data_IF_382664183527
#
_entry.id   IF_382664183527
#
_cell.length_a   1.000
_cell.length_b   1.000
_cell.length_c   1.000
_cell.angle_alpha   90.00
_cell.angle_beta   90.00
_cell.angle_gamma   90.00
#
_symmetry.space_group_name_H-M   'P 1'
#
loop_
_entity.id
_entity.type
_entity.pdbx_description
1 polymer ?
#
# COMPACT_ATOMS: atom_id res chain seq x y z
N UNK A 1 13.32 17.88 -1.76
CA UNK A 1 11.83 17.80 -1.70
C UNK A 1 11.09 16.21 -1.44
N UNK A 2 11.15 15.57 -0.97
CA UNK A 2 10.33 14.37 -0.87
C UNK A 2 9.11 14.42 -1.12
N UNK A 3 8.69 13.94 -2.22
CA UNK A 3 6.75 14.00 -2.67
C UNK A 3 6.57 12.90 -1.81
N UNK A 4 5.13 13.32 -0.91
CA UNK A 4 4.59 12.63 -0.41
C UNK A 4 4.31 11.17 -0.78
N UNK A 5 4.85 9.77 -0.60
CA UNK A 5 4.43 8.75 -1.34
C UNK A 5 5.53 8.78 -2.92
N UNK A 6 6.29 9.28 -2.60
CA UNK A 6 7.36 9.31 -4.01
C UNK A 6 8.25 7.59 -3.62
N UNK A 7 7.50 6.35 -4.90
CA UNK A 7 8.16 5.41 -4.52
C UNK A 7 9.93 5.41 -4.96
N UNK A 8 10.57 4.65 -4.30
CA UNK A 8 11.95 3.76 -4.38
C UNK A 8 11.99 3.30 -5.91
N UNK A 9 12.55 3.50 -6.65
CA UNK A 9 13.30 3.21 -7.91
C UNK A 9 12.87 1.36 -8.23
N UNK A 10 13.87 0.80 -6.38
CA UNK A 10 13.48 -0.57 -6.34
C UNK A 10 12.14 -0.92 -6.47
N UNK A 11 10.84 -0.78 -6.10
CA UNK A 11 9.51 -0.75 -6.18
C UNK A 11 9.02 -0.98 -7.39
N UNK A 12 8.77 -2.32 -7.52
CA UNK A 12 8.37 -2.80 -9.07
C UNK A 12 6.72 -2.78 -9.13
N UNK A 13 5.95 -3.08 -7.92
CA UNK A 13 4.64 -3.53 -7.65
C UNK A 13 4.51 -2.87 -6.02
N UNK A 14 3.39 -2.26 -5.91
CA UNK A 14 2.67 -2.04 -4.97
C UNK A 14 1.12 -2.46 -4.56
N UNK A 15 0.85 -3.51 -4.01
CA UNK A 15 -0.81 -4.25 -3.79
C UNK A 15 -1.18 -4.16 -2.73
N UNK A 16 -2.45 -3.57 -2.79
CA UNK A 16 -3.36 -3.67 -1.61
C UNK A 16 -4.43 -4.86 -1.30
N UNK A 17 -4.55 -5.54 -0.42
CA UNK A 17 -5.38 -6.89 -0.43
C UNK A 17 -6.22 -6.27 0.81
N UNK A 18 -7.71 -6.13 0.49
CA UNK A 18 -8.87 -5.52 1.41
C UNK A 18 -9.76 -6.35 1.54
N UNK A 19 -10.88 -6.27 2.25
CA UNK A 19 -12.41 -6.41 1.89
C UNK A 19 -13.01 -5.31 1.89
N UNK A 20 -14.23 -4.97 0.89
CA UNK A 20 -14.66 -3.86 0.77
C UNK A 20 -16.15 -3.77 1.89
N UNK A 21 -16.49 -4.90 2.15
CA UNK A 21 -17.55 -4.63 3.39
C UNK A 21 -17.32 -4.70 4.49
N UNK A 22 -16.00 -5.81 5.00
CA UNK A 22 -15.79 -5.77 6.66
C UNK A 22 -15.53 -4.41 7.47
N UNK A 23 -15.87 -4.36 8.17
CA UNK A 23 -15.39 -3.08 9.38
C UNK A 23 -13.76 -2.76 9.30
N UNK A 24 -13.01 -4.28 9.74
CA UNK A 24 -11.80 -4.29 9.51
C UNK A 24 -11.16 -4.01 8.80
N UNK A 25 -11.47 -3.88 7.11
CA UNK A 25 -10.71 -3.18 6.47
C UNK A 25 -11.10 -1.37 5.83
N UNK A 26 -11.60 -0.73 7.21
CA UNK A 26 -12.39 0.49 6.83
C UNK A 26 -11.66 1.22 6.47
N UNK A 27 -10.72 1.60 7.52
CA UNK A 27 -9.59 2.64 7.53
C UNK A 27 -8.57 2.15 6.15
N UNK A 28 -8.32 1.00 5.93
CA UNK A 28 -7.57 0.86 4.67
C UNK A 28 -8.57 0.86 3.35
N UNK A 29 -9.45 1.18 3.34
CA UNK A 29 -10.24 1.95 2.22
C UNK A 29 -10.29 3.40 2.58
N UNK A 30 -10.14 4.16 3.57
CA UNK A 30 -10.60 5.79 3.75
C UNK A 30 -9.18 5.90 3.40
N UNK A 31 -8.09 4.89 3.94
CA UNK A 31 -6.39 5.39 3.30
C UNK A 31 -6.27 5.71 2.15
N UNK A 32 -6.83 4.55 1.05
CA UNK A 32 -6.73 4.30 -0.29
C UNK A 32 -6.96 5.47 -0.67
N UNK A 33 -8.82 5.65 -0.42
CA UNK A 33 -9.24 6.90 -1.17
C UNK A 33 -8.55 8.31 -0.71
N UNK A 34 -7.75 8.87 0.39
CA UNK A 34 -7.36 9.98 0.30
C UNK A 34 -5.66 9.86 -0.50
N UNK A 35 -5.02 8.70 -0.47
CA UNK A 35 -3.53 8.55 -0.95
C UNK A 35 -3.11 8.07 -2.25
N UNK A 36 -4.36 7.73 -2.76
CA UNK A 36 -3.96 6.90 -3.85
C UNK A 36 -4.11 7.75 -4.94
N UNK A 37 -4.90 8.62 -5.40
CA UNK A 37 -4.72 10.26 -6.12
C UNK A 37 -3.38 10.74 -6.28
N UNK A 38 -2.78 10.60 -4.96
CA UNK A 38 -0.94 11.62 -4.70
C UNK A 38 0.05 9.94 -5.14
N UNK A 39 -0.21 8.79 -4.84
CA UNK A 39 0.60 7.50 -5.00
C UNK A 39 0.91 7.54 -6.15
N UNK A 40 -0.56 7.62 -7.69
CA UNK A 40 -0.23 7.34 -8.76
C UNK A 40 0.45 8.52 -10.00
N UNK A 41 0.18 10.06 -8.70
CA UNK A 41 0.67 10.82 -9.87
C UNK A 41 1.58 11.23 -9.56
N UNK A 42 2.41 10.38 -8.45
CA UNK A 42 3.73 10.58 -7.89
C UNK A 42 4.84 9.53 -8.79
N UNK A 43 3.85 8.24 -8.83
CA UNK A 43 4.27 7.35 -9.90
C UNK A 43 4.04 6.66 -11.02
N UNK A 44 3.88 7.58 -12.33
CA UNK A 44 3.51 7.18 -13.24
C UNK A 44 3.22 4.96 -13.98
N UNK A 45 4.89 4.91 -13.58
CA UNK A 45 5.54 3.68 -14.07
C UNK A 45 5.07 2.92 -13.05
N UNK A 46 5.35 2.76 -12.12
CA UNK A 46 5.00 1.75 -10.64
C UNK A 46 2.96 1.34 -10.78
N UNK A 47 2.95 -0.24 -11.04
CA UNK A 47 1.31 -0.48 -10.85
C UNK A 47 1.01 -0.55 -9.48
N UNK A 48 0.56 0.35 -8.95
CA UNK A 48 -0.45 0.50 -7.87
C UNK A 48 -1.59 -0.46 -8.08
N UNK A 49 -1.74 -1.62 -6.95
CA UNK A 49 -2.87 -2.79 -7.48
C UNK A 49 -4.03 -2.73 -6.40
N UNK A 50 -5.18 -2.82 -6.40
CA UNK A 50 -6.44 -2.97 -5.59
C UNK A 50 -6.67 -4.23 -5.79
N UNK A 51 -7.19 -5.25 -4.57
CA UNK A 51 -7.33 -6.65 -4.86
C UNK A 51 -8.24 -7.00 -3.68
N UNK A 52 -9.50 -6.36 -4.16
CA UNK A 52 -10.82 -6.63 -2.95
C UNK A 52 -11.07 -8.03 -3.09
N UNK A 53 -11.49 -8.84 -2.32
CA UNK A 53 -12.04 -10.02 -1.69
C UNK A 53 -12.22 -9.92 -0.38
N UNK A 54 -14.15 -11.08 -0.50
CA UNK A 54 -14.51 -10.88 0.61
C UNK A 54 -13.88 -11.66 1.54
N UNK A 55 -14.21 -11.24 3.13
CA UNK A 55 -13.71 -11.63 4.10
C UNK A 55 -12.37 -11.99 4.37
N UNK A 56 -11.14 -11.17 3.80
CA UNK A 56 -10.15 -11.10 4.05
C UNK A 56 -9.40 -10.24 4.10
N UNK A 57 -8.14 -10.52 5.25
CA UNK A 57 -7.32 -9.21 5.94
C UNK A 57 -6.91 -8.62 5.42
N UNK A 58 -6.78 -7.38 5.65
CA UNK A 58 -6.36 -6.25 5.10
C UNK A 58 -4.86 -6.52 5.23
N UNK A 59 -4.06 -6.34 3.88
CA UNK A 59 -2.73 -6.40 3.71
C UNK A 59 -2.21 -6.01 2.70
N UNK A 60 -1.17 -5.51 2.70
CA UNK A 60 -0.08 -4.79 1.88
C UNK A 60 0.84 -5.24 1.06
N UNK A 61 1.60 -5.76 0.26
CA UNK A 61 2.65 -6.28 -0.88
C UNK A 61 3.74 -5.56 -1.31
N UNK A 62 4.21 -5.35 -1.22
CA UNK A 62 5.39 -4.41 -1.90
C UNK A 62 6.30 -5.38 -2.16
N UNK A 63 6.28 -5.39 -3.72
CA UNK A 63 7.12 -6.28 -5.14
C UNK A 63 8.42 -5.58 -5.25
N UNK A 64 9.91 -5.98 -4.95
CA UNK A 64 10.83 -4.83 -5.38
C UNK A 64 11.79 -5.42 -6.72
N UNK A 65 12.93 -5.20 -6.91
CA UNK A 65 13.83 -5.72 -7.97
C UNK A 65 14.08 -7.29 -7.54
N UNK A 66 15.01 -7.97 -8.19
CA UNK A 66 15.42 -9.60 -8.30
C UNK A 66 13.76 -10.61 -8.00
N UNK A 67 12.57 -9.81 -7.70
CA UNK A 67 11.19 -10.53 -7.11
C UNK A 67 11.21 -10.91 -5.65
N UNK A 68 12.05 -9.63 -5.18
CA UNK A 68 11.65 -10.20 -3.58
C UNK A 68 10.60 -9.25 -3.44
N UNK A 69 9.47 -9.78 -2.23
CA UNK A 69 8.46 -9.59 -1.53
C UNK A 69 8.48 -9.57 -0.41
N UNK A 70 7.13 -8.00 0.04
CA UNK A 70 7.56 -8.08 1.54
C UNK A 70 5.83 -7.78 1.89
N UNK A 71 5.08 -8.61 2.61
CA UNK A 71 3.88 -8.21 2.95
C UNK A 71 3.74 -8.03 4.70
N UNK A 72 2.85 -6.62 4.91
CA UNK A 72 2.57 -6.13 6.45
C UNK A 72 1.16 -6.32 6.21
N UNK A 73 0.22 -6.77 7.25
CA UNK A 73 -0.47 -7.12 7.63
C UNK A 73 -1.26 -5.67 8.09
N UNK A 74 -2.63 -5.25 8.25
CA UNK A 74 -3.21 -3.59 8.54
C UNK A 74 -4.27 -4.37 9.03
N UNK A 75 -4.79 -5.17 9.56
CA UNK A 75 -5.72 -5.54 10.46
C UNK A 75 -5.52 -4.72 12.04
N UNK A 76 -6.29 -3.86 12.21
CA UNK A 76 -6.54 -3.14 13.52
C UNK A 76 -5.82 -1.88 13.32
N UNK A 77 -4.96 -2.12 12.60
CA UNK A 77 -4.36 -0.44 12.47
C UNK A 77 -5.41 0.66 11.90
N UNK A 78 -4.50 1.83 12.45
CA UNK A 78 -5.45 3.28 12.15
C UNK A 78 -4.67 3.98 11.05
N UNK A 79 -5.36 4.63 10.45
CA UNK A 79 -4.67 5.42 9.36
C UNK A 79 -3.65 6.01 9.35
N UNK A 80 -3.01 6.67 10.75
CA UNK A 80 -2.02 6.71 10.42
C UNK A 80 -0.87 5.95 10.27
N UNK A 81 -1.01 4.67 11.32
CA UNK A 81 0.21 3.50 11.38
C UNK A 81 0.01 2.49 9.99
N UNK A 82 -0.74 2.84 8.80
CA UNK A 82 -1.13 2.56 7.77
C UNK A 82 -0.31 3.35 6.99
N UNK A 83 -0.55 4.61 7.21
CA UNK A 83 0.50 5.13 6.44
C UNK A 83 2.10 5.20 6.15
N UNK A 84 2.79 5.04 7.95
CA UNK A 84 3.64 4.87 7.86
C UNK A 84 4.26 3.97 7.70
N UNK A 85 3.75 2.32 7.61
CA UNK A 85 3.69 1.25 7.22
C UNK A 85 3.77 1.26 5.59
N UNK A 86 3.17 1.85 4.81
CA UNK A 86 3.14 1.99 3.27
C UNK A 86 4.33 2.78 3.22
N UNK A 87 4.59 3.90 3.91
CA UNK A 87 5.61 4.93 3.67
C UNK A 87 7.20 4.41 4.10
N UNK A 88 7.18 3.22 4.91
CA UNK A 88 8.54 2.39 5.02
C UNK A 88 8.47 1.51 3.96
N UNK A 89 7.69 0.28 3.57
CA UNK A 89 7.36 -0.44 2.30
C UNK A 89 8.02 0.18 1.09
N UNK A 90 7.28 1.59 0.74
CA UNK A 90 7.97 2.31 -0.25
C UNK A 90 9.20 3.14 -0.66
N UNK A 91 9.78 3.40 0.70
CA UNK A 91 10.86 4.05 0.44
C UNK A 91 12.28 2.85 1.41
N UNK A 92 11.21 1.87 1.57
CA UNK A 92 12.57 0.84 1.72
C UNK A 92 13.20 -0.03 0.88
N UNK A 93 14.55 -0.12 0.59
CA UNK A 93 15.34 -0.75 -0.41
C UNK A 93 15.52 -2.24 0.21
N UNK A 94 15.42 -3.32 -0.61
CA UNK A 94 15.80 -4.71 -0.04
C UNK A 94 16.90 -5.25 -1.29
#
# INVERSE_FOLDING_TARGET
MSARYAFNKSLKELRFLFCNSSPHSDATRAFLKRAYPTMKKNNPHVPVMMREALDTEPRVFARYELGKEKQEPLLGLTDKEIEEKVTALVKGSI
#
